data_IF_309572946551
#
_entry.id   IF_309572946551
#
_cell.length_a   1.000
_cell.length_b   1.000
_cell.length_c   1.000
_cell.angle_alpha   90.00
_cell.angle_beta   90.00
_cell.angle_gamma   90.00
#
_symmetry.space_group_name_H-M   'P 1'
#
loop_
_entity.id
_entity.type
_entity.pdbx_description
1 polymer ?
#
# COMPACT_ATOMS: atom_id res chain seq x y z
N UNK A 1 9.44 -22.41 -4.79
CA UNK A 1 9.27 -21.04 -4.91
C UNK A 1 9.82 -21.04 -3.67
N UNK A 2 10.85 -19.80 -2.91
CA UNK A 2 11.09 -19.22 -2.23
C UNK A 2 9.79 -18.55 -1.59
N UNK A 3 9.67 -18.51 0.07
CA UNK A 3 8.38 -17.52 0.26
C UNK A 3 8.16 -16.85 1.13
N UNK A 4 8.24 -15.22 1.53
CA UNK A 4 8.27 -14.52 2.45
C UNK A 4 7.39 -15.14 3.92
N UNK A 5 7.76 -15.57 4.68
CA UNK A 5 7.34 -15.73 6.13
C UNK A 5 6.74 -14.23 6.97
N UNK A 6 8.02 -13.69 7.00
CA UNK A 6 7.95 -12.28 7.55
C UNK A 6 7.92 -11.19 6.67
N UNK A 7 7.14 -9.90 6.89
CA UNK A 7 7.37 -8.53 6.41
C UNK A 7 7.49 -7.42 7.88
N UNK A 8 8.72 -6.88 7.81
CA UNK A 8 8.71 -5.90 9.11
C UNK A 8 9.12 -4.46 8.11
N UNK A 9 8.39 -3.51 8.07
CA UNK A 9 7.89 -2.10 7.11
C UNK A 9 8.68 -1.09 8.23
N UNK A 10 9.28 0.05 8.33
CA UNK A 10 9.20 1.10 9.11
C UNK A 10 8.09 1.71 9.19
N UNK A 11 7.47 2.67 9.62
CA UNK A 11 7.17 4.02 9.19
C UNK A 11 7.88 4.94 7.80
N UNK A 12 7.11 6.09 7.02
CA UNK A 12 7.28 6.36 6.37
C UNK A 12 8.21 7.83 7.22
N UNK A 13 8.66 8.59 6.51
CA UNK A 13 9.40 9.94 7.46
C UNK A 13 7.83 10.85 6.72
N UNK A 14 7.91 11.03 6.02
CA UNK A 14 6.60 11.53 5.53
C UNK A 14 5.91 11.36 4.43
N UNK A 15 4.13 11.00 4.03
CA UNK A 15 3.35 10.86 3.20
C UNK A 15 3.50 11.62 1.62
N UNK A 16 3.49 11.84 0.73
CA UNK A 16 3.20 12.49 -0.66
C UNK A 16 2.72 13.90 0.01
N UNK A 17 2.41 14.61 -0.15
CA UNK A 17 1.37 15.75 -0.31
C UNK A 17 0.43 15.32 -1.05
N UNK A 18 -1.22 16.14 -0.63
CA UNK A 18 -2.26 15.68 -0.90
C UNK A 18 -2.98 16.86 -2.55
N UNK A 19 -3.24 15.76 -3.24
CA UNK A 19 -3.57 16.82 -4.88
C UNK A 19 -4.25 17.75 -5.04
N UNK A 20 -3.67 18.82 -5.66
CA UNK A 20 -5.02 19.95 -5.31
C UNK A 20 -6.29 19.40 -5.78
N UNK A 21 -6.93 20.71 -5.86
CA UNK A 21 -8.49 20.73 -6.17
C UNK A 21 -9.34 19.58 -5.41
N UNK A 22 -8.82 19.23 -4.23
CA UNK A 22 -10.68 18.81 -3.10
C UNK A 22 -11.39 19.58 -2.71
N UNK A 23 -12.48 19.34 -2.64
CA UNK A 23 -13.55 19.83 -1.79
C UNK A 23 -13.30 20.40 -0.48
N UNK A 24 -13.35 21.55 0.22
CA UNK A 24 -13.11 21.66 1.66
C UNK A 24 -13.28 20.36 2.68
N UNK A 25 -14.21 19.54 2.62
CA UNK A 25 -15.00 18.65 3.65
C UNK A 25 -13.59 17.30 3.14
N UNK A 26 -13.05 17.43 2.03
CA UNK A 26 -11.72 16.21 1.59
C UNK A 26 -10.82 17.10 2.40
N UNK A 27 -10.36 18.55 2.39
CA UNK A 27 -9.03 18.92 2.72
C UNK A 27 -9.25 18.88 3.93
N UNK A 28 -10.40 18.65 4.82
CA UNK A 28 -10.34 18.50 6.31
C UNK A 28 -9.78 16.88 6.91
N UNK A 29 -9.95 16.23 5.75
CA UNK A 29 -9.72 14.80 6.05
C UNK A 29 -7.99 14.87 6.37
N UNK A 30 -6.94 13.76 7.26
CA UNK A 30 -5.97 13.67 7.64
C UNK A 30 -5.29 13.22 6.30
N UNK A 31 -4.54 13.74 5.43
CA UNK A 31 -4.10 13.09 4.34
C UNK A 31 -3.44 11.97 4.76
N UNK A 32 -2.54 11.80 5.68
CA UNK A 32 -1.96 10.36 5.89
C UNK A 32 -2.79 9.28 5.84
N UNK A 33 -4.01 9.48 6.43
CA UNK A 33 -4.39 8.44 6.81
C UNK A 33 -5.38 7.55 4.83
N UNK A 34 -5.33 8.53 4.05
CA UNK A 34 -5.71 8.46 2.94
C UNK A 34 -4.77 7.65 1.72
N UNK A 35 -3.14 8.17 2.10
CA UNK A 35 -2.35 7.59 1.53
C UNK A 35 -1.80 6.40 2.26
N UNK A 36 -1.78 5.94 3.53
CA UNK A 36 -2.06 4.59 4.14
C UNK A 36 -3.26 3.92 3.45
N UNK A 37 -4.21 4.18 3.46
CA UNK A 37 -5.34 3.14 2.66
C UNK A 37 -4.88 2.96 1.70
N UNK A 38 -4.29 4.01 0.44
CA UNK A 38 -3.97 3.32 -0.65
C UNK A 38 -2.83 2.75 -1.07
N UNK A 39 -2.03 2.66 0.15
CA UNK A 39 -1.15 1.32 0.21
C UNK A 39 -0.82 0.69 1.06
N UNK A 40 -1.98 0.29 1.65
CA UNK A 40 -2.65 -1.44 1.90
C UNK A 40 -3.43 -2.15 0.71
N UNK A 41 -3.83 -1.52 0.47
CA UNK A 41 -4.29 -1.82 -1.10
C UNK A 41 -3.30 -2.43 -2.62
N UNK A 42 -2.06 -1.63 -2.40
CA UNK A 42 -1.26 -1.80 -3.36
C UNK A 42 0.34 -2.44 -2.46
N UNK A 43 1.28 -3.02 -3.66
CA UNK A 43 2.58 -3.47 -3.35
C UNK A 43 3.50 -2.62 -3.72
N UNK A 44 3.01 -1.41 -3.96
CA UNK A 44 3.77 0.19 -3.96
C UNK A 44 4.03 0.68 -3.55
N UNK A 45 5.25 1.62 -2.69
CA UNK A 45 5.46 2.64 -1.84
C UNK A 45 5.54 3.66 -2.25
N UNK A 46 5.04 4.58 -1.79
CA UNK A 46 5.67 6.23 -2.33
C UNK A 46 6.72 6.81 -1.91
N UNK A 47 6.84 6.53 -0.68
CA UNK A 47 8.18 7.12 0.34
C UNK A 47 9.16 6.00 0.33
N UNK A 48 10.14 6.52 0.78
CA UNK A 48 11.31 5.54 0.73
C UNK A 48 10.63 5.07 2.75
N UNK A 49 11.20 3.88 2.63
CA UNK A 49 11.08 2.83 3.92
C UNK A 49 12.21 1.98 3.89
N UNK A 50 12.35 1.85 5.56
CA UNK A 50 13.02 0.47 5.47
C UNK A 50 12.34 -0.83 5.77
N UNK A 51 12.81 -1.79 5.47
CA UNK A 51 12.18 -3.07 5.56
C UNK A 51 13.07 -4.12 5.38
N UNK A 52 12.66 -5.19 6.07
CA UNK A 52 13.08 -6.31 6.55
C UNK A 52 11.86 -7.85 6.32
N UNK A 53 12.81 -8.81 5.14
CA UNK A 53 11.83 -9.84 5.09
C UNK A 53 12.80 -10.90 5.54
N UNK A 54 11.89 -11.98 5.82
CA UNK A 54 12.03 -13.36 5.95
C UNK A 54 11.41 -14.05 5.69
N UNK A 55 12.32 -15.04 4.74
CA UNK A 55 12.43 -15.89 3.57
C UNK A 55 12.33 -17.40 3.79
N UNK A 56 11.42 -18.09 3.64
CA UNK A 56 11.85 -19.81 3.34
C UNK A 56 11.71 -20.45 2.20
N UNK A 57 12.07 -21.30 2.56
CA UNK A 57 12.27 -22.45 0.99
C UNK A 57 13.46 -21.99 -0.20
N UNK A 58 13.38 -22.82 -1.08
CA UNK A 58 14.60 -22.90 -1.67
C UNK A 58 14.05 -22.27 -3.27
N UNK A 59 15.10 -21.84 -4.04
CA UNK A 59 14.83 -21.46 -5.52
C UNK A 59 14.12 -20.01 -5.52
N UNK A 60 13.47 -19.54 -6.75
CA UNK A 60 13.55 -18.18 -6.56
C UNK A 60 12.75 -17.71 -5.53
N UNK A 61 12.73 -16.34 -5.16
CA UNK A 61 12.44 -15.26 -4.14
C UNK A 61 12.43 -13.62 -5.14
N UNK A 62 11.21 -12.88 -4.89
CA UNK A 62 10.96 -11.60 -5.38
C UNK A 62 10.33 -11.04 -4.57
N UNK A 63 10.95 -9.55 -3.84
CA UNK A 63 10.12 -8.77 -2.91
C UNK A 63 9.08 -8.18 -2.72
N UNK A 64 8.08 -8.74 -2.18
CA UNK A 64 6.73 -8.57 -2.26
C UNK A 64 6.27 -6.91 -2.37
N UNK A 65 7.29 -6.22 -2.09
CA UNK A 65 7.01 -4.78 -2.11
C UNK A 65 7.78 -4.13 -3.22
N UNK A 66 7.58 -3.21 -3.85
CA UNK A 66 8.04 -2.48 -5.15
C UNK A 66 7.98 -0.56 -4.97
N UNK A 67 8.79 -0.15 -5.43
CA UNK A 67 10.53 -0.69 -5.88
C UNK A 67 10.94 -0.99 -4.81
N UNK A 68 12.02 -2.12 -4.74
CA UNK A 68 12.73 -2.44 -3.71
C UNK A 68 13.93 -2.61 -3.87
N UNK A 69 15.29 -1.91 -2.90
CA UNK A 69 16.53 -1.81 -3.23
C UNK A 69 16.75 -2.57 -2.00
N UNK A 70 17.75 -4.07 -2.10
CA UNK A 70 18.43 -4.73 -1.33
C UNK A 70 19.78 -4.77 -0.83
N UNK A 71 19.48 -4.34 0.08
CA UNK A 71 21.17 -3.81 0.93
C UNK A 71 22.01 -4.98 1.52
N UNK A 72 21.26 -5.79 1.78
CA UNK A 72 22.14 -6.97 2.62
C UNK A 72 20.77 -8.44 2.59
N UNK A 73 21.67 -9.21 2.52
CA UNK A 73 21.39 -10.75 2.64
C UNK A 73 22.14 -11.60 4.01
N UNK A 74 21.13 -12.42 4.10
CA UNK A 74 22.37 -13.16 5.50
C UNK A 74 21.09 -14.18 5.59
N UNK A 75 21.53 -15.70 6.20
CA UNK A 75 21.02 -16.73 6.43
C UNK A 75 21.65 -16.76 7.51
N UNK A 76 20.30 -17.60 8.62
CA UNK A 76 19.88 -18.15 9.59
C UNK A 76 21.30 -19.70 9.64
N UNK A 77 22.03 -19.44 10.67
CA UNK A 77 22.90 -20.83 10.69
C UNK A 77 23.76 -20.99 11.61
N UNK A 78 23.63 -22.10 12.75
CA UNK A 78 23.93 -21.97 13.82
C UNK A 78 23.45 -20.89 15.21
N UNK A 79 22.35 -20.34 15.15
CA UNK A 79 21.61 -19.42 15.96
C UNK A 79 22.08 -17.96 15.84
N UNK A 80 22.58 -18.03 14.71
CA UNK A 80 23.21 -16.71 14.38
C UNK A 80 22.63 -16.00 12.61
N UNK A 81 22.71 -14.87 12.36
CA UNK A 81 22.46 -14.55 11.21
C UNK A 81 23.98 -14.09 10.64
N UNK A 82 24.27 -14.97 9.29
CA UNK A 82 25.61 -14.57 8.27
C UNK A 82 24.82 -14.02 7.39
N UNK A 83 26.19 -13.52 6.71
CA UNK A 83 26.08 -12.52 5.33
C UNK A 83 26.07 -13.66 4.45
N UNK A 84 25.26 -13.81 3.47
CA UNK A 84 25.66 -14.69 2.94
C UNK A 84 26.35 -14.29 1.43
N UNK A 85 27.71 -15.35 1.46
CA UNK A 85 28.98 -15.27 0.80
C UNK A 85 29.11 -17.02 0.02
N UNK A 86 29.07 -16.63 -1.49
CA UNK A 86 29.30 -15.12 -2.23
C UNK A 86 27.63 -14.64 -2.14
N UNK A 87 27.83 -13.66 -2.88
CA UNK A 87 26.42 -13.19 -2.70
C UNK A 87 25.03 -13.58 -3.26
N UNK A 88 24.32 -13.45 -2.93
CA UNK A 88 23.33 -14.59 -3.53
C UNK A 88 22.85 -13.76 -5.28
N UNK A 89 22.74 -15.09 -5.99
CA UNK A 89 22.70 -14.22 -7.79
C UNK A 89 21.40 -13.88 -8.34
N UNK A 90 21.05 -13.08 -8.92
CA UNK A 90 20.20 -12.30 -9.07
C UNK A 90 18.81 -13.36 -9.81
N UNK A 91 17.40 -13.35 -9.89
CA UNK A 91 16.73 -14.09 -10.82
C UNK A 91 16.66 -13.18 -11.93
N UNK A 92 16.43 -13.72 -13.65
CA UNK A 92 15.52 -13.04 -14.09
C UNK A 92 13.86 -12.05 -14.34
N UNK A 93 13.69 -12.73 -13.03
CA UNK A 93 12.32 -11.98 -12.85
C UNK A 93 12.32 -10.45 -11.87
N UNK A 94 13.67 -10.38 -11.54
CA UNK A 94 13.89 -9.28 -10.45
C UNK A 94 14.11 -9.24 -9.14
N UNK A 95 14.48 -10.58 -8.31
CA UNK A 95 14.60 -11.09 -7.11
C UNK A 95 16.17 -11.89 -7.39
N UNK A 96 15.74 -12.93 -6.36
CA UNK A 96 17.53 -13.51 -5.78
C UNK A 96 17.27 -15.09 -5.67
N UNK A 97 17.75 -16.01 -6.44
CA UNK A 97 17.77 -17.36 -6.28
C UNK A 97 18.27 -17.78 -5.09
N UNK A 98 17.86 -18.67 -4.13
CA UNK A 98 18.01 -18.80 -3.12
C UNK A 98 18.66 -20.62 -3.04
N UNK A 99 19.78 -20.59 -2.60
CA UNK A 99 20.40 -21.88 -3.06
C UNK A 99 19.85 -23.21 -1.94
N UNK A 100 19.26 -22.77 -0.95
CA UNK A 100 19.21 -23.73 0.33
C UNK A 100 17.30 -23.34 0.80
N UNK A 101 17.40 -24.02 1.82
CA UNK A 101 15.65 -24.04 2.48
C UNK A 101 15.57 -22.27 3.40
N UNK A 102 16.94 -22.18 3.88
CA UNK A 102 17.17 -20.85 4.36
C UNK A 102 16.70 -20.73 6.21
N UNK A 103 16.50 -20.51 6.85
CA UNK A 103 15.75 -19.51 6.21
C UNK A 103 16.69 -18.08 6.10
N UNK A 104 16.37 -16.97 5.00
CA UNK A 104 16.91 -15.93 4.83
C UNK A 104 16.75 -15.01 5.44
N UNK A 105 17.11 -13.33 5.66
CA UNK A 105 16.74 -12.16 6.02
C UNK A 105 17.33 -11.15 5.12
N UNK A 106 16.48 -10.52 4.70
CA UNK A 106 16.37 -9.66 3.06
C UNK A 106 16.86 -8.60 4.22
N UNK A 107 17.63 -7.50 4.50
CA UNK A 107 17.56 -5.66 4.44
C UNK A 107 17.22 -4.92 3.20
N UNK A 108 16.48 -4.29 3.13
CA UNK A 108 15.99 -3.25 2.39
C UNK A 108 15.55 -2.10 2.10
N UNK A 109 15.64 -1.09 1.00
CA UNK A 109 14.72 -0.21 1.15
C UNK A 109 13.98 0.08 0.19
N UNK A 110 11.84 0.53 0.68
CA UNK A 110 11.38 0.24 -0.48
C UNK A 110 10.63 1.99 -0.60
N UNK A 111 9.98 2.08 -1.93
CA UNK A 111 9.61 3.32 -2.24
C UNK A 111 10.81 4.04 -2.57
N UNK A 112 10.71 5.70 -2.88
CA UNK A 112 11.71 6.20 -3.25
C UNK A 112 12.35 6.04 -4.85
N UNK A 113 11.46 6.48 -6.03
CA UNK A 113 12.37 6.99 -6.94
C UNK A 113 14.06 7.80 -6.96
N UNK A 114 14.55 7.60 -7.77
CA UNK A 114 15.59 9.05 -7.75
C UNK A 114 15.50 8.95 -9.51
N UNK A 115 14.83 10.36 -10.00
CA UNK A 115 14.18 11.19 -8.71
C UNK A 115 13.21 10.60 -8.16
N UNK A 116 12.66 11.12 -7.25
CA UNK A 116 11.51 10.34 -5.89
C UNK A 116 10.37 10.22 -6.97
N UNK A 117 9.44 8.67 -6.70
CA UNK A 117 8.65 8.75 -7.47
C UNK A 117 7.76 9.34 -8.37
N UNK A 118 7.76 10.29 -8.98
CA UNK A 118 6.46 10.85 -9.15
C UNK A 118 5.06 10.59 -9.20
N UNK A 119 4.52 10.82 -7.93
CA UNK A 119 3.15 9.76 -7.90
C UNK A 119 2.38 9.95 -8.59
N UNK A 120 1.80 8.53 -9.16
CA UNK A 120 1.82 8.69 -10.95
C UNK A 120 0.15 9.44 -10.94
N UNK A 121 0.13 10.12 -11.81
CA UNK A 121 -1.45 10.64 -11.88
C UNK A 121 -2.46 9.96 -11.20
N UNK A 122 -2.44 8.62 -11.73
CA UNK A 122 -3.20 7.27 -11.10
C UNK A 122 -3.80 7.23 -10.22
N UNK A 123 -2.71 7.72 -8.95
CA UNK A 123 -2.22 7.53 -7.21
C UNK A 123 -2.88 8.93 -6.77
N UNK A 124 -2.88 10.16 -7.44
CA UNK A 124 -3.13 11.21 -7.43
C UNK A 124 -4.69 11.37 -7.03
N UNK A 125 -5.39 11.07 -8.41
CA UNK A 125 -6.74 10.99 -8.58
C UNK A 125 -7.44 9.55 -8.19
N UNK A 126 -6.59 8.58 -7.54
CA UNK A 126 -7.41 7.59 -6.61
C UNK A 126 -7.29 8.32 -5.31
N UNK A 127 -6.23 8.94 -4.83
CA UNK A 127 -6.28 9.95 -3.09
C UNK A 127 -7.14 10.23 -4.02
N UNK A 128 -7.65 11.57 -4.51
CA UNK A 128 -8.92 12.37 -4.84
C UNK A 128 -10.03 11.64 -4.50
N UNK A 129 -10.62 10.75 -5.17
CA UNK A 129 -11.49 10.00 -5.39
C UNK A 129 -11.90 9.25 -4.08
N UNK A 130 -11.40 8.58 -3.16
CA UNK A 130 -11.08 8.38 -1.99
C UNK A 130 -11.39 9.39 -0.97
N UNK A 131 -10.66 10.41 -0.84
CA UNK A 131 -10.90 11.37 0.10
C UNK A 131 -12.61 12.18 -0.10
N UNK A 132 -12.89 12.71 -1.43
CA UNK A 132 -13.80 13.55 -1.91
C UNK A 132 -15.17 12.03 -1.24
N UNK A 133 -15.22 10.78 -1.26
CA UNK A 133 -15.90 9.62 -0.84
C UNK A 133 -16.49 9.92 -0.01
N UNK A 134 -15.14 9.84 1.41
CA UNK A 134 -14.68 9.67 2.63
C UNK A 134 -15.24 11.07 3.34
N UNK A 135 -15.27 12.64 2.40
CA UNK A 135 -15.67 13.62 3.32
C UNK A 135 -16.98 13.79 2.58
N UNK A 136 -18.36 12.50 1.18
CA UNK A 136 -19.13 12.71 1.27
C UNK A 136 -20.30 13.11 2.74
N UNK A 137 -21.02 13.89 3.13
CA UNK A 137 -22.06 13.72 3.72
C UNK A 137 -22.26 12.08 4.14
N UNK A 138 -22.01 11.69 5.92
CA UNK A 138 -22.23 10.92 6.02
C UNK A 138 -23.57 10.55 6.91
N UNK A 139 -24.25 11.22 6.73
CA UNK A 139 -25.93 11.60 7.15
C UNK A 139 -25.52 11.49 9.16
N UNK A 140 -26.85 10.97 9.32
CA UNK A 140 -27.02 10.16 10.72
C UNK A 140 -26.07 9.16 10.82
N UNK A 141 -25.29 9.52 12.52
CA UNK A 141 -24.61 8.35 12.57
C UNK A 141 -25.38 7.33 13.00
N UNK A 142 -25.02 6.14 12.52
CA UNK A 142 -25.46 4.53 13.00
C UNK A 142 -27.00 4.43 12.09
N UNK A 143 -27.11 5.70 10.96
CA UNK A 143 -28.68 5.22 10.28
C UNK A 143 -28.11 4.31 8.99
N UNK A 144 -28.78 3.35 8.14
CA UNK A 144 -28.62 2.72 7.91
C UNK A 144 -29.47 3.74 6.25
N UNK A 145 -30.56 4.35 6.66
CA UNK A 145 -31.23 5.08 6.04
C UNK A 145 -31.25 6.53 6.33
N UNK A 146 -31.72 7.24 5.72
CA UNK A 146 -32.18 8.76 5.70
C UNK A 146 -33.33 8.82 4.61
N UNK A 147 -34.69 9.86 5.38
CA UNK A 147 -35.40 9.92 4.25
C UNK A 147 -35.58 11.87 4.99
N UNK A 148 -35.49 12.32 3.82
CA UNK A 148 -35.64 14.06 4.48
C UNK A 148 -37.01 14.60 2.97
N UNK A 149 -38.63 15.49 3.84
CA UNK A 149 -39.33 15.38 3.03
C UNK A 149 -39.13 17.12 2.96
N UNK A 150 -39.24 17.76 1.79
CA UNK A 150 -39.35 18.97 1.98
C UNK A 150 -40.06 19.34 0.87
N UNK A 151 -41.83 19.31 1.60
CA UNK A 151 -43.40 20.02 0.58
C UNK A 151 -43.14 18.44 -0.29
N UNK A 152 -43.41 19.04 -1.87
CA UNK A 152 -43.24 17.85 -2.36
C UNK A 152 -42.44 17.30 -2.78
N UNK A 153 -41.16 17.66 -2.51
CA UNK A 153 -40.08 16.65 -2.52
C UNK A 153 -39.58 15.88 -1.75
N UNK A 154 -39.37 14.52 -2.20
CA UNK A 154 -38.74 13.40 -1.31
C UNK A 154 -37.55 13.03 -1.43
N UNK A 155 -36.81 13.03 -0.42
CA UNK A 155 -35.07 12.48 -0.76
C UNK A 155 -35.01 11.56 0.02
N UNK A 156 -35.03 9.86 -0.79
CA UNK A 156 -34.41 9.01 0.26
C UNK A 156 -33.17 8.43 -0.27
N UNK A 157 -32.31 8.27 0.99
CA UNK A 157 -30.77 7.99 1.03
C UNK A 157 -30.50 6.57 1.36
N UNK A 158 -30.17 5.10 0.67
CA UNK A 158 -29.97 4.11 1.91
C UNK A 158 -28.38 3.89 1.64
N UNK A 159 -27.39 3.81 2.66
CA UNK A 159 -26.14 3.40 2.55
C UNK A 159 -26.41 2.29 3.05
N UNK A 160 -25.33 1.19 2.74
CA UNK A 160 -24.69 -0.21 3.47
C UNK A 160 -24.16 0.47 4.79
N UNK A 161 -24.39 -0.19 6.07
CA UNK A 161 -23.62 0.03 7.16
C UNK A 161 -21.96 -0.19 6.60
N UNK A 162 -21.70 -1.17 5.56
CA UNK A 162 -20.47 -1.36 5.24
C UNK A 162 -19.69 -0.34 4.42
N UNK A 163 -20.19 0.65 4.01
CA UNK A 163 -20.29 1.65 2.92
C UNK A 163 -18.46 1.94 3.25
N UNK A 164 -17.96 2.17 4.19
CA UNK A 164 -16.69 2.96 4.76
C UNK A 164 -15.85 1.85 4.44
N UNK A 165 -16.03 0.46 4.68
CA UNK A 165 -15.25 -0.16 5.04
C UNK A 165 -15.00 -0.62 3.63
N UNK A 166 -15.81 -1.02 2.10
CA UNK A 166 -15.38 -0.55 0.84
C UNK A 166 -15.42 1.04 0.24
N UNK A 167 -14.92 1.45 1.25
CA UNK A 167 -14.51 3.00 0.27
C UNK A 167 -13.97 2.85 -0.53
N UNK A 168 -12.65 1.74 -0.56
CA UNK A 168 -11.95 1.81 -1.85
C UNK A 168 -12.09 1.31 -3.31
N UNK A 169 -13.50 0.14 -3.09
CA UNK A 169 -14.38 0.19 -4.06
C UNK A 169 -14.96 0.86 -4.84
N UNK A 170 -16.01 1.08 -4.12
CA UNK A 170 -17.22 2.42 -3.82
C UNK A 170 -16.93 3.93 -4.52
N UNK A 171 -15.48 4.48 -4.35
CA UNK A 171 -14.88 5.31 -4.77
C UNK A 171 -14.21 5.45 -6.01
N UNK A 172 -13.96 4.03 -6.53
CA UNK A 172 -13.66 3.80 -8.05
C UNK A 172 -11.85 3.78 -7.62
N UNK A 173 -11.21 4.31 -6.41
CA UNK A 173 -10.06 4.23 -6.35
C UNK A 173 -9.14 3.23 -6.25
N UNK A 174 -9.68 2.04 -6.43
CA UNK A 174 -8.83 0.45 -6.22
C UNK A 174 -9.14 0.25 -8.00
N UNK A 175 -9.79 0.68 -8.79
CA UNK A 175 -9.94 -0.05 -10.29
C UNK A 175 -8.40 0.89 -10.89
N UNK A 176 -8.12 2.41 -10.34
CA UNK A 176 -6.83 3.32 -10.96
C UNK A 176 -5.63 2.45 -10.61
N UNK A 177 -6.00 2.19 -9.39
CA UNK A 177 -4.71 1.55 -8.36
C UNK A 177 -4.35 -0.22 -8.99
N UNK A 178 -5.17 -0.99 -10.12
CA UNK A 178 -4.95 -2.22 -10.72
C UNK A 178 -3.61 -2.37 -10.80
N UNK A 179 -2.64 -1.37 -11.83
CA UNK A 179 -1.42 -2.24 -12.02
C UNK A 179 -0.32 -1.76 -10.74
N UNK A 180 -0.56 -1.38 -10.16
CA UNK A 180 0.38 -1.13 -8.64
C UNK A 180 0.04 -2.48 -7.54
N UNK A 181 -1.16 -3.37 -8.11
CA UNK A 181 -1.58 -4.26 -6.85
C UNK A 181 -0.39 -5.21 -6.52
N UNK A 182 0.36 -5.67 -7.62
CA UNK A 182 1.36 -6.73 -7.48
C UNK A 182 2.47 -6.40 -8.16
N UNK A 183 4.08 -6.94 -7.53
CA UNK A 183 4.87 -7.01 -8.39
C UNK A 183 4.94 -8.47 -9.13
#
# INVERSE_FOLDING_TARGET
MATTIRQTESAPAAYPEAPDGLSEAAQALDPDMIWQRLESYIACRWTERAVIWVVEGCGEWHPPLAPATITKAEIWRDGVWVEVEPALSPSPYGGYVLPGDGPYRFTATVGGGSPAPEVPAAAEEAFRRLAEYMAADKGTAGASSESTSVGPISISSRRSPSWIAQAMQNSGAGDLLRPYRRV
#
